data_IF_642973952634
#
_entry.id   IF_642973952634
#
_cell.length_a   1.000
_cell.length_b   1.000
_cell.length_c   1.000
_cell.angle_alpha   90.00
_cell.angle_beta   90.00
_cell.angle_gamma   90.00
#
_symmetry.space_group_name_H-M   'P 1'
#
loop_
_entity.id
_entity.type
_entity.pdbx_description
1 polymer ?
#
# COMPACT_ATOMS: atom_id res chain seq x y z
N UNK A 1 -25.02 1.28 45.20
CA UNK A 1 -25.13 2.54 44.97
C UNK A 1 -26.20 3.80 45.27
N UNK A 2 -27.42 2.81 46.12
CA UNK A 2 -28.26 3.62 46.42
C UNK A 2 -29.18 4.62 45.29
N UNK A 3 -29.13 4.21 43.88
CA UNK A 3 -29.65 4.82 43.01
C UNK A 3 -29.40 6.30 42.99
N UNK A 4 -28.20 6.47 43.23
CA UNK A 4 -27.70 7.56 42.84
C UNK A 4 -26.59 7.60 42.14
N UNK A 5 -25.89 8.96 40.97
CA UNK A 5 -24.57 8.59 40.56
C UNK A 5 -24.03 9.70 40.71
N UNK A 6 -22.38 9.71 40.58
CA UNK A 6 -21.53 11.18 40.87
C UNK A 6 -21.68 11.65 39.83
N UNK A 7 -21.04 12.61 39.73
CA UNK A 7 -20.35 13.90 38.64
C UNK A 7 -19.97 13.23 37.58
N UNK A 8 -18.66 12.51 37.71
CA UNK A 8 -17.89 11.55 37.24
C UNK A 8 -18.94 10.69 36.11
N UNK A 9 -19.56 10.07 37.36
CA UNK A 9 -19.92 8.66 36.62
C UNK A 9 -21.34 9.37 35.31
N UNK A 10 -21.91 10.43 35.33
CA UNK A 10 -22.92 11.45 34.95
C UNK A 10 -22.19 11.28 33.32
N UNK A 11 -20.98 12.14 33.76
CA UNK A 11 -20.31 12.62 32.65
C UNK A 11 -19.89 11.34 31.52
N UNK A 12 -19.43 10.29 32.15
CA UNK A 12 -19.07 9.22 31.73
C UNK A 12 -20.09 8.98 30.88
N UNK A 13 -21.49 8.39 31.12
CA UNK A 13 -23.15 8.52 30.78
C UNK A 13 -23.54 9.31 29.35
N UNK A 14 -23.34 10.30 29.61
CA UNK A 14 -23.03 11.35 28.81
C UNK A 14 -22.34 11.58 27.41
N UNK A 15 -21.13 10.77 27.89
CA UNK A 15 -19.76 10.57 26.78
C UNK A 15 -19.86 9.47 25.61
N UNK A 16 -20.94 8.49 26.85
CA UNK A 16 -21.18 7.02 25.68
C UNK A 16 -22.14 7.49 25.08
N UNK A 17 -23.49 8.42 26.11
CA UNK A 17 -24.54 8.17 24.63
C UNK A 17 -24.23 9.62 23.75
N UNK A 18 -23.57 10.42 23.63
CA UNK A 18 -22.88 10.92 22.32
C UNK A 18 -22.27 10.34 21.52
N UNK A 19 -21.06 9.71 21.73
CA UNK A 19 -20.80 9.06 20.87
C UNK A 19 -21.34 7.80 20.14
N UNK A 20 -22.45 7.46 20.42
CA UNK A 20 -23.50 6.73 20.01
C UNK A 20 -24.03 7.70 18.86
N UNK A 21 -25.39 8.19 19.56
CA UNK A 21 -26.00 9.70 18.84
C UNK A 21 -25.05 10.35 17.42
N UNK A 22 -23.80 11.14 17.86
CA UNK A 22 -23.18 11.73 17.23
C UNK A 22 -22.26 10.82 16.07
N UNK A 23 -22.48 9.53 16.10
CA UNK A 23 -22.12 8.63 15.27
C UNK A 23 -23.70 8.53 14.10
N UNK A 24 -24.61 8.42 14.69
CA UNK A 24 -25.49 8.05 13.75
C UNK A 24 -26.27 9.26 13.58
N UNK A 25 -26.02 10.23 13.76
CA UNK A 25 -26.38 11.28 13.22
C UNK A 25 -25.66 12.14 12.08
N UNK A 26 -24.13 11.38 12.18
CA UNK A 26 -23.14 11.61 11.35
C UNK A 26 -23.56 11.01 9.67
N UNK A 27 -23.58 9.27 9.89
CA UNK A 27 -24.48 8.73 9.37
C UNK A 27 -25.47 8.93 8.81
N UNK A 28 -26.49 9.43 9.37
CA UNK A 28 -27.74 10.23 8.65
C UNK A 28 -27.88 11.05 7.73
N UNK A 29 -26.90 12.09 8.53
CA UNK A 29 -26.47 13.40 7.80
C UNK A 29 -25.78 13.30 6.29
N UNK A 30 -25.06 12.35 6.09
CA UNK A 30 -23.82 11.40 4.78
C UNK A 30 -24.93 10.95 3.98
N UNK A 31 -25.57 10.09 4.64
CA UNK A 31 -27.25 9.64 3.48
C UNK A 31 -28.08 10.77 2.90
N UNK A 32 -28.64 11.57 3.55
CA UNK A 32 -29.11 12.68 2.81
C UNK A 32 -28.42 13.58 2.23
N UNK A 33 -27.32 13.92 2.34
CA UNK A 33 -26.42 14.98 1.65
C UNK A 33 -25.97 13.91 0.58
N UNK A 34 -25.33 13.07 0.57
CA UNK A 34 -25.55 12.54 -0.59
C UNK A 34 -24.51 12.54 -1.46
N UNK A 35 -24.16 12.88 -2.77
CA UNK A 35 -23.16 13.45 -4.08
C UNK A 35 -23.19 14.83 -3.47
N UNK A 36 -23.70 15.60 -2.84
CA UNK A 36 -23.62 16.88 -2.74
C UNK A 36 -22.43 17.35 -2.02
N UNK A 37 -21.88 16.89 -1.22
CA UNK A 37 -20.89 16.93 0.06
C UNK A 37 -20.83 18.48 0.85
N UNK A 38 -22.07 18.86 1.21
CA UNK A 38 -22.06 20.42 1.44
C UNK A 38 -21.13 20.34 2.60
N UNK A 39 -21.15 19.48 3.55
CA UNK A 39 -20.06 19.33 4.94
C UNK A 39 -19.35 17.71 5.05
N UNK A 40 -18.18 18.12 5.72
CA UNK A 40 -17.58 16.60 5.70
C UNK A 40 -17.95 16.40 7.02
N UNK A 41 -18.39 15.26 6.82
CA UNK A 41 -18.77 14.01 8.50
C UNK A 41 -18.13 12.93 8.46
N UNK A 42 -17.54 12.66 9.51
CA UNK A 42 -16.71 11.40 9.25
C UNK A 42 -16.51 10.80 10.75
N UNK A 43 -16.94 9.70 11.13
CA UNK A 43 -16.93 9.51 12.48
C UNK A 43 -16.69 7.43 12.56
N UNK A 44 -15.35 7.25 13.36
CA UNK A 44 -14.65 6.09 13.37
C UNK A 44 -14.95 6.28 14.95
N UNK A 45 -15.17 4.90 15.27
CA UNK A 45 -15.11 4.48 17.21
C UNK A 45 -14.08 3.82 17.45
N UNK A 46 -13.61 3.12 16.77
CA UNK A 46 -12.46 1.88 17.35
C UNK A 46 -11.20 2.22 17.41
N UNK A 47 -10.75 2.57 18.82
CA UNK A 47 -9.76 3.42 18.38
C UNK A 47 -8.38 2.23 18.93
N UNK A 48 -7.64 1.88 18.23
CA UNK A 48 -6.18 1.62 18.64
C UNK A 48 -5.19 2.59 18.75
N UNK A 49 -4.50 2.58 20.25
CA UNK A 49 -3.35 3.30 20.93
C UNK A 49 -2.10 2.64 19.39
N UNK A 50 -1.77 3.20 18.64
CA UNK A 50 -0.14 2.84 18.65
C UNK A 50 0.80 2.85 19.41
N UNK A 51 2.18 2.64 19.50
CA UNK A 51 3.62 2.61 20.25
C UNK A 51 3.65 4.25 20.27
N UNK A 52 3.74 4.94 18.87
CA UNK A 52 3.92 6.14 18.68
C UNK A 52 3.70 6.72 17.64
N UNK A 53 3.38 8.05 16.81
CA UNK A 53 3.36 8.25 15.41
C UNK A 53 4.15 8.21 14.51
N UNK A 54 4.69 8.96 13.61
CA UNK A 54 5.35 8.84 12.82
C UNK A 54 6.74 9.49 13.80
N UNK A 55 6.79 10.10 14.39
CA UNK A 55 8.02 9.82 14.98
C UNK A 55 7.80 9.47 16.69
N UNK A 56 8.94 9.11 17.51
CA UNK A 56 8.96 8.25 18.57
C UNK A 56 8.18 9.44 19.81
N UNK A 57 8.46 10.92 19.70
CA UNK A 57 7.77 12.02 21.21
C UNK A 57 6.35 11.79 20.03
N UNK A 58 5.55 11.72 19.16
CA UNK A 58 4.29 11.78 18.67
C UNK A 58 3.61 10.85 19.63
N UNK A 59 2.26 11.16 19.93
CA UNK A 59 0.91 10.02 19.98
C UNK A 59 0.57 9.78 18.72
N UNK A 60 0.21 8.42 18.53
CA UNK A 60 -0.01 8.00 17.85
C UNK A 60 -1.42 7.04 17.68
N UNK A 61 -2.32 7.46 16.80
CA UNK A 61 -3.69 6.47 17.44
C UNK A 61 -4.35 6.54 15.50
N UNK A 62 -5.00 4.49 16.01
CA UNK A 62 -5.60 4.39 14.51
C UNK A 62 -6.52 4.41 14.75
N UNK A 63 -7.77 4.65 14.03
CA UNK A 63 -9.52 4.74 14.30
C UNK A 63 -9.93 4.07 13.53
N UNK A 64 -10.43 2.87 13.46
CA UNK A 64 -11.12 1.92 11.94
C UNK A 64 -10.81 0.53 12.71
N UNK A 65 -11.21 -0.60 11.84
CA UNK A 65 -11.54 -1.69 12.41
C UNK A 65 -10.41 -2.62 10.75
N UNK A 66 -8.94 -2.81 11.69
CA UNK A 66 -7.85 -3.19 11.49
C UNK A 66 -8.13 -4.59 10.88
N UNK A 67 -8.72 -5.75 12.01
CA UNK A 67 -9.31 -7.10 11.66
C UNK A 67 -10.29 -7.51 10.63
N UNK A 68 -10.99 -6.26 10.20
CA UNK A 68 -11.88 -6.69 9.00
C UNK A 68 -10.94 -6.66 8.09
N UNK A 69 -9.72 -6.32 7.50
CA UNK A 69 -8.90 -6.18 6.34
C UNK A 69 -7.56 -7.04 6.45
N UNK A 70 -7.56 -7.41 7.65
CA UNK A 70 -5.82 -8.45 8.26
C UNK A 70 -6.51 -9.16 9.25
N UNK A 71 -5.96 -10.72 8.78
CA UNK A 71 -5.48 -11.51 10.62
C UNK A 71 -3.93 -11.34 10.57
N UNK A 72 -3.59 -10.32 11.77
CA UNK A 72 -2.13 -10.71 11.59
C UNK A 72 -1.80 -11.65 12.63
N UNK A 73 -1.25 -12.86 12.15
CA UNK A 73 -0.98 -13.99 12.79
C UNK A 73 0.42 -14.46 13.60
N UNK A 74 1.31 -13.26 13.70
CA UNK A 74 2.49 -13.26 13.99
C UNK A 74 2.94 -12.02 14.33
N UNK A 75 4.48 -11.48 14.74
CA UNK A 75 4.74 -10.84 15.45
C UNK A 75 4.24 -9.52 16.16
N UNK A 76 5.23 -8.49 16.03
CA UNK A 76 5.09 -7.48 16.79
C UNK A 76 3.65 -6.58 16.43
N UNK A 77 3.74 -5.80 17.09
CA UNK A 77 2.24 -4.46 17.19
C UNK A 77 2.79 -3.51 15.82
N UNK A 78 1.76 -3.37 14.90
CA UNK A 78 2.02 -2.49 13.83
C UNK A 78 2.32 -1.34 13.86
N UNK A 79 3.18 -0.41 13.62
CA UNK A 79 3.28 0.88 14.21
C UNK A 79 2.41 1.96 13.40
N UNK A 80 2.88 3.33 13.27
CA UNK A 80 2.35 4.16 12.55
C UNK A 80 2.64 4.36 10.90
N UNK A 81 4.06 3.95 10.88
CA UNK A 81 4.53 4.09 9.65
C UNK A 81 4.64 2.40 8.73
N UNK A 82 4.76 1.33 9.80
CA UNK A 82 3.87 0.16 9.03
C UNK A 82 2.36 0.59 8.44
N UNK A 83 1.78 1.00 9.01
CA UNK A 83 -0.16 1.41 8.58
C UNK A 83 0.26 2.20 7.54
N UNK A 84 1.01 3.12 7.33
CA UNK A 84 1.24 3.91 6.10
C UNK A 84 2.07 3.38 4.55
N UNK A 85 2.96 2.28 5.08
CA UNK A 85 3.63 1.31 4.27
C UNK A 85 2.09 0.24 3.72
N UNK A 86 1.83 -0.62 4.47
CA UNK A 86 0.94 -1.84 4.33
C UNK A 86 0.01 -0.68 3.43
N UNK A 87 -0.90 0.56 3.88
CA UNK A 87 -1.52 0.92 2.69
C UNK A 87 -1.27 0.95 1.18
N UNK A 88 -0.02 1.73 0.93
CA UNK A 88 0.35 1.79 -0.19
C UNK A 88 0.76 0.50 -0.73
N UNK A 89 1.19 -0.90 0.32
CA UNK A 89 1.13 -1.92 -0.63
C UNK A 89 0.08 -2.10 -1.08
N UNK A 90 -0.86 -2.19 -0.46
CA UNK A 90 -2.45 -2.86 -0.29
C UNK A 90 -2.56 -1.88 -1.74
N UNK A 91 -3.05 -0.41 -1.99
CA UNK A 91 -3.25 0.20 -2.77
C UNK A 91 -2.74 -0.27 -4.38
N UNK A 92 -1.08 -0.55 -4.09
CA UNK A 92 -0.69 -0.95 -5.79
C UNK A 92 -0.64 -2.40 -6.13
N UNK A 93 -1.34 -3.53 -5.26
CA UNK A 93 -0.82 -4.76 -5.17
C UNK A 93 -2.59 -4.97 -6.03
N UNK A 94 -3.82 -4.37 -5.27
CA UNK A 94 -5.04 -4.56 -5.77
C UNK A 94 -5.04 -3.79 -7.97
N UNK A 95 -4.28 -3.09 -8.00
CA UNK A 95 -3.95 -2.98 -9.49
C UNK A 95 -3.85 -4.34 -10.23
N UNK A 96 -3.41 -5.38 -10.00
CA UNK A 96 -2.79 -6.77 -10.46
C UNK A 96 -3.43 -8.00 -10.47
N UNK A 97 -3.98 -8.30 -11.51
CA UNK A 97 -4.54 -9.89 -11.61
C UNK A 97 -4.02 -10.22 -11.77
N UNK A 98 -2.82 -10.98 -12.09
CA UNK A 98 -1.61 -12.13 -12.69
C UNK A 98 -0.87 -11.83 -11.59
N UNK A 99 -0.31 -12.79 -10.80
CA UNK A 99 -0.27 -13.19 -9.70
C UNK A 99 1.77 -12.47 -9.78
N UNK A 100 1.26 -11.20 -8.45
CA UNK A 100 2.37 -10.58 -8.59
C UNK A 100 3.12 -10.34 -7.17
N UNK A 101 4.53 -10.28 -6.98
CA UNK A 101 4.88 -9.68 -5.94
C UNK A 101 5.40 -8.41 -5.59
N UNK A 102 5.85 -7.43 -4.38
CA UNK A 102 5.89 -6.56 -3.99
C UNK A 102 6.51 -6.05 -3.44
N UNK A 103 7.78 -5.47 -3.21
CA UNK A 103 8.14 -4.67 -2.46
C UNK A 103 8.77 -3.42 -2.34
N UNK A 104 8.05 -2.62 -0.65
CA UNK A 104 7.78 -1.58 -0.78
C UNK A 104 8.66 -0.69 0.55
N UNK A 105 8.94 0.33 0.25
CA UNK A 105 9.89 0.84 1.43
C UNK A 105 9.41 2.54 1.69
N UNK A 106 9.12 3.18 2.64
CA UNK A 106 9.08 4.51 2.77
C UNK A 106 7.20 4.95 1.48
N UNK A 107 6.71 3.99 1.41
CA UNK A 107 4.93 4.29 0.82
C UNK A 107 5.62 4.17 -0.98
N UNK A 108 6.86 3.28 -1.21
CA UNK A 108 7.04 3.65 -2.87
C UNK A 108 7.84 2.35 -3.05
N UNK A 109 7.15 1.60 -3.94
CA UNK A 109 7.53 -0.09 -4.55
C UNK A 109 9.19 0.70 -5.07
N UNK A 110 10.15 -0.74 -4.94
CA UNK A 110 11.82 -0.61 -4.68
C UNK A 110 11.99 -2.08 -5.69
N UNK A 111 10.80 -2.39 -5.47
CA UNK A 111 10.95 -3.96 -6.27
C UNK A 111 9.43 -4.16 -6.90
N UNK A 112 9.19 -4.85 -7.81
CA UNK A 112 7.59 -5.50 -8.46
C UNK A 112 7.59 -6.15 -9.55
N UNK A 113 7.06 -7.15 -10.00
CA UNK A 113 7.28 -8.06 -10.84
C UNK A 113 5.70 -8.99 -11.00
N UNK A 114 5.63 -9.10 -11.80
CA UNK A 114 4.17 -10.65 -12.15
C UNK A 114 4.72 -11.53 -13.17
N UNK A 115 4.83 -12.95 -12.48
CA UNK A 115 5.34 -14.31 -12.81
C UNK A 115 3.97 -15.02 -12.64
N UNK A 116 4.46 -16.24 -13.05
CA UNK A 116 3.30 -17.95 -13.29
C UNK A 116 3.35 -17.82 -11.77
N UNK A 117 4.42 -17.84 -10.68
CA UNK A 117 4.37 -18.50 -9.33
C UNK A 117 4.79 -17.18 -8.28
N UNK A 118 4.62 -17.54 -7.12
CA UNK A 118 5.09 -16.38 -6.19
C UNK A 118 6.53 -16.04 -6.30
N UNK A 119 7.19 -17.82 -5.84
CA UNK A 119 8.88 -17.68 -6.01
C UNK A 119 9.48 -16.89 -7.58
N UNK A 120 8.60 -16.64 -8.65
CA UNK A 120 9.52 -16.26 -9.68
C UNK A 120 9.15 -15.00 -9.39
N UNK A 121 8.50 -14.29 -8.97
CA UNK A 121 7.80 -12.71 -8.73
C UNK A 121 8.46 -12.09 -7.67
N UNK A 122 8.92 -13.36 -6.48
CA UNK A 122 9.47 -12.09 -5.56
C UNK A 122 11.20 -12.19 -6.07
N UNK A 123 11.55 -13.35 -6.77
CA UNK A 123 12.87 -13.24 -7.70
C UNK A 123 13.32 -12.10 -8.01
N UNK A 124 12.44 -11.72 -9.08
CA UNK A 124 12.30 -10.71 -10.10
C UNK A 124 12.13 -9.66 -9.26
N UNK A 125 11.32 -9.30 -8.63
CA UNK A 125 11.14 -8.24 -7.58
C UNK A 125 12.47 -7.68 -7.13
N UNK A 126 12.61 -8.51 -6.19
CA UNK A 126 13.79 -8.30 -4.81
C UNK A 126 15.01 -7.89 -5.79
N UNK A 127 15.27 -8.14 -7.22
CA UNK A 127 16.28 -7.97 -8.03
C UNK A 127 16.07 -6.62 -8.60
N UNK A 128 15.18 -5.68 -8.54
CA UNK A 128 14.94 -4.62 -8.77
C UNK A 128 15.32 -3.23 -7.75
N UNK A 129 15.49 -3.90 -6.65
CA UNK A 129 16.67 -3.19 -5.70
C UNK A 129 16.47 -3.73 -4.02
N UNK A 130 17.47 -4.99 -4.36
CA UNK A 130 17.39 -5.31 -3.27
C UNK A 130 17.85 -5.09 -1.95
N UNK A 131 18.81 -3.73 -2.26
CA UNK A 131 19.81 -3.12 -0.87
C UNK A 131 18.37 -2.46 -0.53
N UNK A 132 17.72 -1.56 -1.11
CA UNK A 132 16.06 -0.95 -0.07
C UNK A 132 15.06 -1.62 0.22
N UNK A 133 15.23 -3.81 -0.29
CA UNK A 133 14.44 -4.20 -0.12
C UNK A 133 14.29 -4.41 1.70
N UNK A 134 16.06 -4.42 2.14
CA UNK A 134 16.01 -4.74 3.77
C UNK A 134 15.40 -3.80 4.50
N UNK A 135 14.22 -4.43 5.42
CA UNK A 135 13.24 -3.46 6.27
C UNK A 135 12.38 -3.02 5.47
N UNK A 136 11.54 -3.74 4.23
CA UNK A 136 10.62 -2.88 3.51
C UNK A 136 9.51 -4.05 4.37
N UNK A 137 8.39 -3.26 3.29
CA UNK A 137 6.99 -4.17 3.57
C UNK A 137 6.80 -5.02 1.63
N UNK A 138 6.20 -6.11 2.32
CA UNK A 138 6.30 -7.14 1.02
C UNK A 138 4.49 -7.28 0.83
N UNK A 139 4.65 -7.68 -0.22
CA UNK A 139 3.35 -7.63 -0.52
C UNK A 139 2.31 -8.69 -1.79
N UNK A 140 1.72 -9.60 -1.65
CA UNK A 140 2.00 -10.37 -2.89
C UNK A 140 0.08 -10.40 -2.85
N UNK A 141 -0.41 -11.29 -4.82
CA UNK A 141 -2.07 -11.64 -4.26
C UNK A 141 -2.16 -12.68 -5.00
N UNK A 142 -0.69 -13.87 -4.39
CA UNK A 142 -0.57 -15.16 -4.49
C UNK A 142 -0.58 -16.05 -2.94
N UNK A 143 -0.60 -17.09 -2.89
CA UNK A 143 -0.29 -18.50 -1.84
C UNK A 143 1.18 -18.32 -1.62
N UNK A 144 1.79 -18.05 -0.18
CA UNK A 144 2.71 -18.20 -0.59
C UNK A 144 3.41 -19.46 0.23
N UNK A 145 4.19 -20.36 -0.58
CA UNK A 145 4.19 -21.61 -0.76
C UNK A 145 5.75 -22.08 0.49
N UNK A 146 5.93 -23.22 0.63
CA UNK A 146 7.16 -23.45 1.06
C UNK A 146 8.70 -22.73 0.64
N UNK A 147 8.88 -22.81 -1.42
CA UNK A 147 9.70 -22.38 -1.70
C UNK A 147 9.82 -21.09 -1.60
N UNK A 148 9.16 -20.51 -2.05
CA UNK A 148 8.77 -18.93 -1.84
C UNK A 148 9.12 -18.06 -0.43
N UNK A 149 8.93 -18.93 0.16
CA UNK A 149 9.04 -18.55 1.88
C UNK A 149 10.71 -18.55 2.41
N UNK A 150 11.06 -19.80 1.89
CA UNK A 150 13.03 -19.94 2.08
C UNK A 150 13.82 -19.23 1.50
N UNK A 151 12.75 -18.62 0.54
CA UNK A 151 13.78 -17.46 -0.49
C UNK A 151 13.75 -16.24 0.32
N UNK A 152 12.10 -15.78 0.43
CA UNK A 152 11.96 -14.78 1.05
C UNK A 152 12.51 -14.26 2.83
N UNK A 153 12.64 -15.77 3.43
CA UNK A 153 13.24 -15.43 4.83
C UNK A 153 14.52 -15.06 4.79
N UNK A 154 15.68 -15.31 3.29
CA UNK A 154 16.93 -15.42 3.24
C UNK A 154 17.44 -13.31 3.83
N UNK A 155 16.58 -12.66 3.71
CA UNK A 155 16.82 -11.16 4.07
C UNK A 155 15.56 -10.28 5.03
N UNK A 156 16.01 -9.65 5.70
CA UNK A 156 15.62 -9.31 6.90
C UNK A 156 13.62 -7.69 6.22
N UNK A 157 12.79 -7.98 6.79
CA UNK A 157 11.87 -7.52 6.16
C UNK A 157 11.01 -6.99 7.27
N UNK A 158 10.43 -5.98 7.34
CA UNK A 158 9.21 -5.32 8.83
C UNK A 158 8.29 -6.29 8.65
N UNK A 159 7.28 -6.36 7.45
CA UNK A 159 5.97 -6.76 7.29
C UNK A 159 5.58 -7.76 6.12
N UNK A 160 4.61 -8.71 5.76
CA UNK A 160 4.85 -9.32 4.98
C UNK A 160 3.08 -9.65 4.88
N UNK A 161 2.51 -9.13 3.65
CA UNK A 161 1.11 -9.59 3.50
C UNK A 161 0.66 -10.27 1.97
N UNK A 162 0.13 -11.35 2.29
CA UNK A 162 -0.61 -12.22 1.14
C UNK A 162 -2.04 -13.09 2.15
N UNK A 163 -2.98 -13.27 0.81
CA UNK A 163 -4.13 -14.06 0.92
C UNK A 163 -4.17 -15.00 1.65
N UNK A 164 -3.24 -15.81 1.60
CA UNK A 164 -2.95 -17.12 2.47
C UNK A 164 -1.10 -18.02 2.63
N UNK A 165 -0.95 -18.62 3.80
CA UNK A 165 0.36 -19.30 3.25
C UNK A 165 0.35 -20.42 3.96
N UNK A 166 0.92 -21.45 3.27
CA UNK A 166 0.87 -23.09 3.57
C UNK A 166 2.09 -23.21 5.25
N UNK A 167 1.42 -23.95 5.59
CA UNK A 167 1.89 -24.30 6.94
C UNK A 167 3.59 -24.42 7.15
N UNK A 168 4.26 -25.14 6.08
CA UNK A 168 5.73 -24.84 6.02
C UNK A 168 5.64 -23.29 5.70
N UNK A 169 5.67 -22.62 4.93
CA UNK A 169 5.93 -21.47 4.99
C UNK A 169 5.81 -20.20 6.27
N UNK A 170 4.64 -20.79 7.10
CA UNK A 170 4.50 -19.92 8.36
C UNK A 170 5.39 -20.29 9.62
N UNK A 171 5.62 -21.59 9.52
CA UNK A 171 6.74 -22.38 10.04
C UNK A 171 8.24 -21.41 9.85
N UNK A 172 8.96 -21.31 8.32
CA UNK A 172 9.97 -20.44 8.04
C UNK A 172 9.35 -18.46 8.17
N UNK A 173 8.56 -18.72 8.24
CA UNK A 173 8.21 -16.38 7.90
C UNK A 173 8.07 -16.75 9.34
N UNK A 174 7.71 -17.50 10.43
CA UNK A 174 7.47 -17.30 12.11
C UNK A 174 9.08 -17.42 12.80
N UNK A 175 9.79 -17.76 12.48
CA UNK A 175 11.52 -17.86 13.02
C UNK A 175 11.85 -16.63 13.89
N UNK A 176 11.21 -15.45 13.21
CA UNK A 176 12.14 -13.78 13.38
C UNK A 176 10.53 -13.27 14.67
N UNK A 177 11.20 -13.41 15.64
CA UNK A 177 9.85 -12.84 16.44
C UNK A 177 8.99 -11.42 16.08
N UNK A 178 9.89 -10.71 15.72
CA UNK A 178 9.22 -9.18 15.10
C UNK A 178 8.60 -8.87 14.04
N UNK A 179 8.83 -9.50 13.44
CA UNK A 179 8.34 -10.05 11.76
C UNK A 179 6.81 -10.26 11.90
N UNK A 180 6.11 -9.08 11.23
CA UNK A 180 4.63 -9.08 10.80
C UNK A 180 4.30 -10.05 9.67
N UNK A 181 3.43 -10.72 9.96
CA UNK A 181 3.02 -11.64 9.19
C UNK A 181 1.18 -11.25 8.84
N UNK A 182 0.58 -11.06 8.43
CA UNK A 182 -0.48 -10.73 8.08
C UNK A 182 -1.28 -11.01 7.08
N UNK A 183 -2.03 -11.55 7.24
CA UNK A 183 -3.08 -12.40 6.21
C UNK A 183 -4.23 -11.72 5.80
N UNK A 184 -4.63 -10.68 4.57
CA UNK A 184 -5.24 -10.41 4.03
C UNK A 184 -6.44 -10.62 3.84
N UNK A 185 -7.78 -9.79 4.06
CA UNK A 185 -9.06 -10.43 3.64
C UNK A 185 -9.57 -9.36 2.35
N UNK A 186 -10.57 -10.24 1.87
CA UNK A 186 -11.26 -9.52 0.73
C UNK A 186 -12.41 -8.28 1.28
N UNK A 187 -11.55 -7.60 1.86
CA UNK A 187 -12.23 -6.45 2.47
C UNK A 187 -12.10 -4.98 1.42
N UNK A 188 -13.19 -4.40 0.54
CA UNK A 188 -12.59 -3.18 0.27
C UNK A 188 -12.16 -1.95 0.54
N UNK A 189 -11.51 -1.19 0.27
CA UNK A 189 -11.24 0.30 0.78
C UNK A 189 -12.35 1.21 0.63
N UNK A 190 -12.44 2.09 1.58
CA UNK A 190 -13.12 3.16 0.84
C UNK A 190 -13.08 4.03 -0.48
N UNK A 191 -14.45 4.19 -0.93
CA UNK A 191 -14.45 4.92 -2.60
C UNK A 191 -13.69 6.14 -2.14
N UNK A 192 -13.84 7.10 -1.11
CA UNK A 192 -13.16 8.08 -0.93
C UNK A 192 -12.10 8.10 -0.03
N UNK A 193 -11.08 9.44 -0.66
CA UNK A 193 -10.00 9.31 0.89
C UNK A 193 -10.19 10.64 1.28
N UNK A 194 -9.41 11.13 2.65
CA UNK A 194 -9.21 11.94 2.89
C UNK A 194 -7.92 12.60 3.26
N UNK A 195 -7.79 13.77 3.82
CA UNK A 195 -6.65 14.27 3.96
C UNK A 195 -6.29 15.66 5.49
N UNK A 196 -6.36 15.38 6.11
CA UNK A 196 -6.13 16.96 7.21
C UNK A 196 -4.99 17.56 6.20
N UNK A 197 -4.84 18.92 6.29
CA UNK A 197 -4.07 20.03 6.12
C UNK A 197 -4.47 21.27 6.43
N UNK A 198 -3.38 22.03 6.96
CA UNK A 198 -4.10 23.43 7.14
C UNK A 198 -5.11 23.41 8.17
N UNK A 199 -6.33 24.28 7.99
CA UNK A 199 -6.89 23.83 9.21
C UNK A 199 -8.54 23.70 8.53
N UNK A 200 -7.87 22.45 7.66
CA UNK A 200 -9.55 22.03 6.46
C UNK A 200 -8.84 20.18 6.96
N UNK A 201 -9.69 19.88 5.35
CA UNK A 201 -10.15 18.53 4.79
C UNK A 201 -10.21 18.70 3.57
N UNK A 202 -8.61 18.18 2.51
CA UNK A 202 -9.08 17.43 1.17
C UNK A 202 -9.88 15.96 1.43
N UNK A 203 -11.09 15.85 0.46
CA UNK A 203 -11.46 14.34 0.26
C UNK A 203 -11.10 14.74 -1.55
N UNK A 204 -11.26 13.39 -1.82
CA UNK A 204 -10.93 13.46 -3.43
C UNK A 204 -11.56 11.77 -3.40
N UNK A 205 -12.07 11.46 -4.88
CA UNK A 205 -12.02 10.02 -4.79
C UNK A 205 -10.77 8.92 -5.00
N UNK A 206 -10.95 7.60 -4.19
CA UNK A 206 -9.67 6.97 -4.94
C UNK A 206 -9.46 6.67 -6.01
N UNK A 207 -8.68 6.60 -6.52
CA UNK A 207 -8.28 6.74 -7.97
C UNK A 207 -7.97 4.95 -8.31
N UNK A 208 -9.41 4.70 -8.73
CA UNK A 208 -9.44 3.18 -9.38
C UNK A 208 -9.50 3.30 -10.74
N UNK A 209 -9.14 3.83 -11.56
CA UNK A 209 -9.23 3.98 -12.93
C UNK A 209 -7.84 2.83 -13.19
N UNK A 210 -7.70 1.70 -13.94
CA UNK A 210 -6.89 1.02 -14.51
C UNK A 210 -6.86 1.17 -15.86
N UNK A 211 -5.94 1.57 -16.65
CA UNK A 211 -5.79 1.39 -18.15
C UNK A 211 -5.84 0.52 -18.82
N UNK A 212 -6.16 0.67 -19.99
CA UNK A 212 -6.67 -0.83 -21.00
C UNK A 212 -5.71 0.11 -22.01
N UNK A 213 -5.53 -1.18 -23.07
CA UNK A 213 -4.79 -1.13 -24.47
C UNK A 213 -5.92 0.07 -25.50
N UNK A 214 -6.68 0.05 -25.21
CA UNK A 214 -7.32 0.98 -25.83
C UNK A 214 -8.11 2.52 -25.67
N UNK A 215 -7.02 2.39 -24.39
CA UNK A 215 -6.97 4.08 -23.89
C UNK A 215 -5.62 4.44 -24.66
N UNK A 216 -4.86 4.23 -24.61
CA UNK A 216 -3.76 4.26 -25.04
C UNK A 216 -3.94 4.61 -26.49
N UNK A 217 -3.16 6.12 -26.59
CA UNK A 217 -2.75 6.87 -28.09
C UNK A 217 -1.21 6.88 -28.23
N UNK A 218 -0.68 6.48 -29.78
CA UNK A 218 0.17 6.74 -30.40
C UNK A 218 0.62 8.05 -30.84
N UNK A 219 1.80 8.71 -29.64
CA UNK A 219 1.64 10.34 -30.42
C UNK A 219 2.76 10.46 -30.94
N UNK A 220 3.63 9.21 -31.35
CA UNK A 220 5.04 9.04 -32.35
C UNK A 220 4.94 8.47 -33.41
N UNK A 221 5.86 8.63 -34.13
CA UNK A 221 5.78 7.76 -35.53
C UNK A 221 5.56 6.50 -35.68
N UNK A 222 6.66 5.87 -34.64
CA UNK A 222 6.77 4.37 -34.29
C UNK A 222 5.50 3.93 -33.64
N UNK A 223 4.75 3.27 -33.70
CA UNK A 223 3.72 2.45 -32.80
C UNK A 223 4.75 1.44 -31.95
N UNK A 224 3.97 1.09 -30.81
CA UNK A 224 4.23 0.01 -30.13
C UNK A 224 3.87 -1.14 -30.21
N UNK A 225 5.13 -2.04 -29.92
CA UNK A 225 4.88 -3.54 -29.61
C UNK A 225 3.68 -3.72 -29.00
N UNK A 226 2.86 -5.11 -28.85
CA UNK A 226 2.35 -5.81 -28.22
C UNK A 226 2.59 -5.84 -26.70
N UNK A 227 4.31 -6.45 -26.69
CA UNK A 227 4.82 -6.48 -25.49
C UNK A 227 5.18 -4.85 -24.77
N UNK A 228 5.54 -4.04 -25.69
CA UNK A 228 5.49 -2.99 -25.08
C UNK A 228 4.39 -2.48 -24.22
N UNK A 229 3.46 -2.85 -25.05
CA UNK A 229 2.04 -2.38 -24.70
C UNK A 229 1.74 -2.98 -23.22
N UNK A 230 2.10 -3.70 -23.38
CA UNK A 230 1.99 -4.83 -21.58
C UNK A 230 2.99 -4.13 -20.55
N UNK A 231 4.04 -4.22 -20.79
CA UNK A 231 5.34 -3.33 -20.12
C UNK A 231 4.96 -1.85 -19.70
N UNK A 232 4.26 -0.99 -20.45
CA UNK A 232 3.34 0.45 -20.21
C UNK A 232 2.41 0.09 -19.20
N UNK A 233 1.50 -0.27 -19.65
CA UNK A 233 0.43 -0.42 -18.95
C UNK A 233 0.87 -1.42 -17.56
N UNK A 234 1.26 -2.40 -17.20
CA UNK A 234 1.96 -2.43 -15.88
C UNK A 234 3.20 -1.55 -15.33
N UNK A 235 3.78 -0.80 -15.80
CA UNK A 235 4.58 0.36 -15.45
C UNK A 235 3.58 1.96 -14.86
N UNK A 236 2.77 1.71 -15.66
CA UNK A 236 1.68 2.86 -15.46
C UNK A 236 0.88 2.78 -13.89
N UNK A 237 0.48 1.24 -13.71
CA UNK A 237 0.20 0.79 -12.89
C UNK A 237 0.80 1.47 -11.38
N UNK A 238 2.19 1.14 -11.62
CA UNK A 238 3.13 1.48 -10.56
C UNK A 238 3.46 2.83 -10.48
N UNK A 239 3.50 4.22 -11.34
CA UNK A 239 3.39 5.42 -10.99
C UNK A 239 2.94 5.84 -10.83
N UNK A 240 1.49 5.15 -11.29
CA UNK A 240 0.46 5.90 -10.87
C UNK A 240 0.35 5.98 -8.96
N UNK A 241 1.31 4.37 -8.46
CA UNK A 241 0.89 4.95 -6.79
C UNK A 241 2.72 5.22 -6.14
N UNK A 242 3.23 5.81 -7.24
CA UNK A 242 4.66 6.55 -6.88
C UNK A 242 4.38 8.31 -6.43
N UNK A 243 4.93 8.37 -5.61
CA UNK A 243 5.58 9.45 -5.34
C UNK A 243 5.61 11.06 -6.60
N UNK A 244 5.00 11.04 -6.52
CA UNK A 244 5.85 12.57 -7.65
C UNK A 244 6.52 13.31 -7.39
N UNK A 245 7.68 14.18 -8.37
CA UNK A 245 8.07 13.77 -9.79
C UNK A 245 8.20 12.14 -9.50
N UNK A 246 7.82 11.11 -10.55
CA UNK A 246 8.18 9.60 -10.16
C UNK A 246 8.38 9.38 -12.14
N UNK A 247 9.40 8.43 -12.15
CA UNK A 247 9.63 7.88 -13.50
C UNK A 247 9.87 6.11 -13.25
N UNK A 248 9.34 5.70 -13.91
CA UNK A 248 9.07 3.77 -13.77
C UNK A 248 9.72 3.18 -14.93
N UNK A 249 10.93 2.57 -14.82
CA UNK A 249 11.20 1.30 -15.75
C UNK A 249 10.97 0.05 -15.86
N UNK A 250 10.69 -0.48 -16.54
CA UNK A 250 10.17 -1.95 -16.65
C UNK A 250 10.31 -2.55 -18.07
N UNK A 251 10.44 -3.87 -18.15
CA UNK A 251 10.69 -4.45 -18.89
C UNK A 251 9.99 -6.41 -18.93
N UNK A 252 9.30 -6.71 -19.43
CA UNK A 252 9.02 -8.08 -19.14
C UNK A 252 8.26 -8.26 -18.04
N UNK A 253 7.18 -7.11 -17.99
CA UNK A 253 6.17 -6.79 -16.51
C UNK A 253 7.55 -7.37 -14.90
N UNK A 254 8.27 -6.43 -15.04
CA UNK A 254 9.33 -6.44 -14.09
C UNK A 254 10.03 -4.94 -13.89
N UNK A 255 9.56 -4.51 -12.65
CA UNK A 255 10.19 -2.78 -12.32
C UNK A 255 11.79 -3.15 -12.28
N UNK A 256 12.13 -2.61 -13.10
CA UNK A 256 13.42 -2.75 -13.25
C UNK A 256 14.44 -1.73 -12.08
N UNK A 257 13.65 -0.15 -12.26
CA UNK A 257 13.61 0.54 -11.06
C UNK A 257 12.99 1.99 -11.55
N UNK A 258 12.78 2.84 -10.11
CA UNK A 258 12.20 3.82 -10.05
C UNK A 258 12.39 4.98 -9.46
N UNK A 259 12.92 6.18 -10.16
CA UNK A 259 13.23 7.70 -9.45
C UNK A 259 11.72 7.84 -8.47
N UNK A 260 11.81 8.85 -7.57
CA UNK A 260 10.33 8.93 -7.23
C UNK A 260 10.70 10.18 -6.04
N UNK A 261 9.68 10.91 -5.92
CA UNK A 261 9.39 11.87 -5.11
C UNK A 261 10.46 13.52 -5.26
N UNK A 262 11.34 13.38 -6.62
CA UNK A 262 11.81 14.25 -7.31
C UNK A 262 11.55 15.61 -7.67
N UNK A 263 12.01 16.53 -7.16
CA UNK A 263 11.68 18.23 -7.95
C UNK A 263 11.38 18.51 -9.15
N UNK A 264 12.44 17.58 -9.99
CA UNK A 264 12.45 17.50 -11.33
C UNK A 264 12.44 16.20 -12.05
N UNK A 265 11.53 16.35 -13.48
CA UNK A 265 11.34 14.45 -13.62
C UNK A 265 12.37 14.33 -14.51
N UNK A 266 13.06 15.21 -14.69
CA UNK A 266 14.61 14.93 -15.47
C UNK A 266 15.03 14.27 -14.41
N UNK A 267 15.66 14.91 -13.38
CA UNK A 267 16.07 14.24 -12.27
C UNK A 267 15.77 12.97 -11.88
N UNK A 268 14.17 12.42 -11.60
CA UNK A 268 13.64 10.91 -11.42
C UNK A 268 14.08 10.04 -12.51
N UNK A 269 14.03 10.39 -13.51
CA UNK A 269 14.47 9.91 -14.84
C UNK A 269 16.01 9.75 -14.97
N UNK A 270 16.69 10.38 -14.45
CA UNK A 270 18.28 10.15 -14.15
C UNK A 270 18.61 9.01 -13.04
N UNK A 271 17.57 9.21 -11.60
CA UNK A 271 17.77 8.20 -10.83
C UNK A 271 17.47 7.17 -11.31
N UNK A 272 16.27 7.09 -12.19
CA UNK A 272 15.90 5.69 -12.25
C UNK A 272 16.51 4.92 -13.38
N UNK A 273 17.37 5.27 -14.25
CA UNK A 273 18.37 4.82 -14.76
C UNK A 273 19.59 4.63 -14.35
N UNK A 274 20.25 5.57 -13.55
CA UNK A 274 21.37 5.16 -12.64
C UNK A 274 21.29 3.64 -11.64
N UNK A 275 19.94 3.79 -11.09
CA UNK A 275 19.58 2.53 -10.51
C UNK A 275 19.44 1.47 -11.10
N UNK A 276 18.90 1.63 -12.27
CA UNK A 276 19.00 0.31 -12.64
C UNK A 276 19.96 -0.68 -13.54
N UNK A 277 21.21 0.57 -13.60
CA UNK A 277 22.77 0.56 -14.01
C UNK A 277 23.39 -0.32 -12.89
N UNK A 278 23.41 0.18 -12.02
CA UNK A 278 23.86 -0.45 -10.74
C UNK A 278 23.02 -1.67 -10.37
N UNK A 279 22.06 -2.20 -10.51
CA UNK A 279 21.17 -3.59 -10.47
C UNK A 279 21.82 -4.14 -11.40
N UNK A 280 22.68 -3.90 -12.73
CA UNK A 280 22.89 -4.39 -13.79
C UNK A 280 21.85 -4.98 -14.84
N UNK A 281 21.44 -4.31 -14.67
CA UNK A 281 19.99 -4.16 -15.70
C UNK A 281 20.18 -3.71 -17.26
N UNK A 282 20.31 -4.07 -18.59
CA UNK A 282 20.08 -3.43 -19.42
C UNK A 282 18.93 -3.01 -19.86
N UNK A 283 18.63 -1.94 -20.22
CA UNK A 283 17.37 -1.03 -20.54
C UNK A 283 17.04 -0.81 -22.43
N UNK A 284 17.64 -1.80 -22.84
CA UNK A 284 17.20 -2.10 -24.40
C UNK A 284 16.01 -2.86 -24.12
N UNK A 285 15.20 -1.85 -25.00
CA UNK A 285 13.63 -2.46 -24.90
C UNK A 285 13.15 -1.84 -23.70
N UNK A 286 13.36 -1.79 -22.80
CA UNK A 286 12.71 -1.35 -21.53
C UNK A 286 12.09 -0.20 -21.66
N UNK A 287 10.62 0.17 -21.04
CA UNK A 287 9.30 0.95 -21.33
C UNK A 287 9.56 1.97 -20.41
N UNK A 288 9.04 2.91 -20.29
CA UNK A 288 9.11 4.06 -19.39
C UNK A 288 7.63 4.68 -19.14
N UNK A 289 7.29 4.72 -17.80
CA UNK A 289 5.81 5.48 -17.19
C UNK A 289 6.18 6.58 -16.60
N UNK A 290 5.53 7.86 -16.63
CA UNK A 290 5.90 8.56 -15.83
C UNK A 290 4.45 9.19 -15.00
N UNK A 291 4.18 10.26 -13.73
CA UNK A 291 3.07 10.38 -13.42
C UNK A 291 2.98 11.71 -13.96
N UNK A 292 3.15 12.16 -15.02
CA UNK A 292 2.36 13.15 -16.02
C UNK A 292 3.08 13.23 -16.98
#
# INVERSE_FOLDING_TARGET
HGATTSLEERRWFAKEAFSVSSHYDSAIFNYFDGEEGSAFRCSANNQKTLRYGENPHQKGHFYGNLEAMFDQIHGKEISYNNLLDINAAVDLIDEFEETTFAVLKHNNACGLASRPTVLEAWNDALAGDPVSAFGGVLITNGVIDKDAAEEINKIFFEVIIAPDYDVDALEILGQKKNRIILVRKPAALPKKQFRSLLNGVLVQDRDLNIEKPEDLKTATTKAPTAQEIEDMLFANKIVKNSKSNAIVLAKGKQLLASGVGQTSRVDALKQAIEKAKNFGFDLKGAVMASDA
#
